data_IF_741798432050
#
_entry.id   IF_741798432050
#
_cell.length_a   1.000
_cell.length_b   1.000
_cell.length_c   1.000
_cell.angle_alpha   90.00
_cell.angle_beta   90.00
_cell.angle_gamma   90.00
#
_symmetry.space_group_name_H-M   'P 1'
#
loop_
_entity.id
_entity.type
_entity.pdbx_description
1 polymer ?
#
# COMPACT_ATOMS: atom_id res chain seq x y z
N UNK A 1 -16.97 -24.84 -5.42
CA UNK A 1 -16.71 -26.57 -5.30
C UNK A 1 -15.33 -27.31 -5.39
N UNK A 2 -15.21 -27.98 -4.69
CA UNK A 2 -13.77 -28.62 -5.54
C UNK A 2 -14.10 -29.58 -6.91
N UNK A 3 -13.06 -30.00 -7.52
CA UNK A 3 -13.45 -30.25 -8.93
C UNK A 3 -14.15 -31.97 -8.40
N UNK A 4 -13.64 -33.14 -7.22
CA UNK A 4 -14.12 -33.60 -6.88
C UNK A 4 -15.58 -33.82 -6.51
N UNK A 5 -15.73 -32.07 -5.91
CA UNK A 5 -17.08 -32.71 -5.12
C UNK A 5 -18.43 -32.35 -6.40
N UNK A 6 -17.55 -31.66 -7.54
CA UNK A 6 -18.39 -31.10 -8.77
C UNK A 6 -18.98 -32.70 -9.65
N UNK A 7 -17.95 -33.67 -9.76
CA UNK A 7 -17.97 -34.54 -9.97
C UNK A 7 -19.08 -35.89 -9.42
N UNK A 8 -18.64 -35.88 -7.97
CA UNK A 8 -19.72 -36.26 -7.35
C UNK A 8 -21.43 -35.46 -7.26
N UNK A 9 -21.56 -34.41 -7.60
CA UNK A 9 -22.56 -33.89 -7.78
C UNK A 9 -23.27 -34.83 -9.04
N UNK A 10 -22.31 -34.62 -10.27
CA UNK A 10 -23.11 -34.89 -11.72
C UNK A 10 -23.20 -36.63 -11.50
N UNK A 11 -22.18 -37.46 -10.77
CA UNK A 11 -22.22 -38.55 -11.00
C UNK A 11 -23.46 -39.05 -9.99
N UNK A 12 -23.58 -38.69 -9.33
CA UNK A 12 -24.95 -38.81 -8.07
C UNK A 12 -26.28 -38.68 -8.35
N UNK A 13 -26.42 -37.80 -9.73
CA UNK A 13 -27.79 -37.79 -10.25
C UNK A 13 -28.51 -35.96 -10.00
N UNK A 14 -28.10 -35.83 -9.04
CA UNK A 14 -28.44 -34.38 -7.79
C UNK A 14 -28.54 -33.88 -8.88
N UNK A 15 -27.02 -33.61 -10.08
CA UNK A 15 -27.35 -32.36 -10.81
C UNK A 15 -28.67 -32.43 -11.79
N UNK A 16 -29.03 -33.50 -12.23
CA UNK A 16 -30.48 -33.72 -13.20
C UNK A 16 -31.40 -33.68 -12.12
N UNK A 17 -31.68 -34.10 -10.81
CA UNK A 17 -32.65 -33.75 -9.85
C UNK A 17 -32.82 -32.10 -10.10
N UNK A 18 -31.69 -31.12 -9.80
CA UNK A 18 -31.73 -29.73 -9.62
C UNK A 18 -32.19 -28.93 -10.81
N UNK A 19 -31.40 -29.67 -12.03
CA UNK A 19 -31.30 -28.79 -13.38
C UNK A 19 -32.11 -29.46 -14.59
N UNK A 20 -33.18 -30.14 -14.13
CA UNK A 20 -33.96 -31.21 -14.99
C UNK A 20 -34.00 -30.56 -16.11
N UNK A 21 -33.73 -29.36 -16.89
CA UNK A 21 -34.04 -28.40 -17.91
C UNK A 21 -33.02 -27.81 -18.89
N UNK A 22 -31.31 -27.85 -18.02
CA UNK A 22 -30.28 -27.33 -18.71
C UNK A 22 -29.52 -28.35 -19.66
N UNK A 23 -30.51 -29.07 -20.97
CA UNK A 23 -30.22 -29.52 -21.60
C UNK A 23 -28.55 -29.52 -22.11
N UNK A 24 -28.38 -28.28 -22.32
CA UNK A 24 -26.84 -27.72 -23.06
C UNK A 24 -25.51 -27.69 -22.47
N UNK A 25 -26.03 -28.18 -21.05
CA UNK A 25 -24.38 -28.09 -20.15
C UNK A 25 -24.52 -29.35 -19.23
N UNK A 26 -23.47 -30.26 -19.93
CA UNK A 26 -23.20 -31.25 -19.14
C UNK A 26 -21.56 -31.04 -18.67
N UNK A 27 -21.00 -30.58 -17.79
CA UNK A 27 -19.69 -30.50 -17.52
C UNK A 27 -18.95 -31.95 -17.80
N UNK A 28 -18.26 -31.90 -18.57
CA UNK A 28 -17.07 -32.98 -18.92
C UNK A 28 -15.94 -32.43 -18.70
N UNK A 29 -15.37 -33.30 -18.45
CA UNK A 29 -13.90 -33.08 -17.58
C UNK A 29 -13.27 -31.60 -16.55
N UNK A 30 -13.06 -32.15 -15.54
CA UNK A 30 -13.17 -31.19 -14.53
C UNK A 30 -11.80 -31.17 -13.72
N UNK A 31 -10.55 -30.34 -13.97
CA UNK A 31 -9.74 -30.24 -13.44
C UNK A 31 -9.42 -29.15 -12.51
N UNK A 32 -9.15 -29.13 -11.08
CA UNK A 32 -8.71 -27.87 -10.07
C UNK A 32 -7.17 -28.07 -10.75
N UNK A 33 -7.02 -26.50 -11.27
CA UNK A 33 -6.02 -26.03 -11.19
C UNK A 33 -5.26 -24.96 -10.02
N UNK A 34 -4.21 -24.74 -9.70
CA UNK A 34 -3.58 -23.40 -8.51
C UNK A 34 -4.74 -22.41 -8.66
N UNK A 35 -4.67 -22.31 -9.72
CA UNK A 35 -5.02 -20.77 -10.13
C UNK A 35 -6.73 -20.57 -10.34
N UNK A 36 -7.28 -21.77 -10.75
CA UNK A 36 -8.73 -21.78 -11.36
C UNK A 36 -9.08 -23.08 -11.53
N UNK A 37 -10.42 -23.37 -11.45
CA UNK A 37 -10.98 -24.65 -11.87
C UNK A 37 -11.35 -24.38 -13.47
N UNK A 38 -11.10 -25.85 -14.10
CA UNK A 38 -11.32 -26.20 -15.48
C UNK A 38 -12.28 -26.88 -15.32
N UNK A 39 -13.61 -26.41 -16.18
CA UNK A 39 -14.53 -27.55 -16.26
C UNK A 39 -14.97 -27.15 -18.10
N UNK A 40 -14.45 -28.69 -19.05
CA UNK A 40 -15.16 -28.91 -20.52
C UNK A 40 -14.30 -27.71 -21.50
N UNK A 41 -13.27 -27.38 -20.57
CA UNK A 41 -12.28 -26.53 -21.34
C UNK A 41 -12.73 -24.83 -21.02
N UNK A 42 -13.57 -25.05 -20.18
CA UNK A 42 -13.52 -23.47 -19.84
C UNK A 42 -13.05 -23.05 -18.39
N UNK A 43 -12.44 -21.59 -18.55
CA UNK A 43 -11.50 -21.78 -16.95
C UNK A 43 -12.49 -20.71 -16.24
N UNK A 44 -12.34 -21.24 -15.05
CA UNK A 44 -13.19 -20.28 -14.46
C UNK A 44 -12.16 -19.79 -13.36
N UNK A 45 -11.82 -18.22 -13.46
CA UNK A 45 -10.69 -17.62 -12.70
C UNK A 45 -11.37 -16.55 -12.00
N UNK A 46 -11.28 -16.92 -10.28
CA UNK A 46 -11.59 -15.58 -9.24
C UNK A 46 -10.98 -14.34 -9.68
N UNK A 47 -11.81 -13.00 -9.65
CA UNK A 47 -11.39 -12.08 -9.79
C UNK A 47 -11.25 -11.08 -8.36
N UNK A 48 -10.43 -10.96 -7.76
CA UNK A 48 -10.18 -10.74 -6.55
C UNK A 48 -10.33 -9.26 -6.34
N UNK A 49 -10.20 -8.32 -7.66
CA UNK A 49 -10.71 -6.81 -7.44
C UNK A 49 -10.76 -6.30 -8.53
N UNK A 50 -11.86 -5.60 -8.97
CA UNK A 50 -12.07 -4.80 -10.02
C UNK A 50 -11.53 -3.30 -9.75
N UNK A 51 -11.22 -2.40 -10.84
CA UNK A 51 -10.94 -1.26 -10.88
C UNK A 51 -12.27 -0.31 -10.41
N UNK A 52 -11.87 0.57 -9.75
CA UNK A 52 -12.83 1.87 -9.74
C UNK A 52 -13.35 2.62 -11.20
N UNK A 53 -13.08 2.37 -11.94
CA UNK A 53 -13.13 3.26 -12.95
C UNK A 53 -14.14 1.91 -13.89
N UNK A 54 -13.94 0.69 -13.48
CA UNK A 54 -14.99 -0.38 -13.78
C UNK A 54 -16.73 -0.03 -13.51
N UNK A 55 -17.17 0.12 -14.52
CA UNK A 55 -18.98 0.62 -14.33
C UNK A 55 -19.88 -1.16 -13.81
N UNK A 56 -19.96 -1.14 -12.83
CA UNK A 56 -21.37 -2.03 -12.41
C UNK A 56 -22.18 -2.07 -12.95
N UNK A 57 -22.83 -1.44 -13.34
CA UNK A 57 -23.94 -1.55 -14.15
C UNK A 57 -24.40 -2.74 -15.11
N UNK A 58 -23.63 -3.44 -15.65
CA UNK A 58 -23.43 -4.87 -16.06
C UNK A 58 -22.63 -5.44 -15.26
N UNK A 59 -23.57 -6.83 -15.40
CA UNK A 59 -23.19 -7.88 -14.80
C UNK A 59 -22.08 -9.10 -15.67
N UNK A 60 -22.36 -8.94 -16.93
CA UNK A 60 -21.34 -9.20 -17.29
C UNK A 60 -20.12 -8.15 -18.67
N UNK A 61 -19.36 -8.83 -18.74
CA UNK A 61 -18.22 -7.98 -19.96
C UNK A 61 -17.68 -9.50 -21.18
N UNK A 62 -17.81 -8.98 -22.57
CA UNK A 62 -16.88 -10.10 -22.90
C UNK A 62 -15.49 -9.24 -22.93
N UNK A 63 -14.97 -10.04 -23.52
CA UNK A 63 -13.19 -9.81 -23.31
C UNK A 63 -12.80 -10.55 -24.87
N UNK A 64 -12.54 -9.69 -25.61
CA UNK A 64 -11.70 -10.01 -27.03
C UNK A 64 -10.30 -9.96 -27.13
N UNK A 65 -9.25 -10.62 -27.55
CA UNK A 65 -7.87 -10.67 -27.63
C UNK A 65 -7.53 -9.89 -28.67
N UNK A 66 -6.38 -9.32 -28.55
CA UNK A 66 -5.76 -8.30 -30.00
C UNK A 66 -5.70 -9.12 -31.18
N UNK A 67 -6.13 -10.34 -31.35
CA UNK A 67 -5.93 -11.08 -32.83
C UNK A 67 -7.35 -10.93 -33.29
N UNK A 68 -8.69 -10.82 -31.83
CA UNK A 68 -9.79 -11.44 -32.43
C UNK A 68 -10.30 -12.61 -31.97
N UNK A 69 -9.48 -13.26 -30.91
CA UNK A 69 -10.47 -14.46 -30.88
C UNK A 69 -11.36 -14.31 -29.27
N UNK A 70 -12.18 -14.55 -28.77
CA UNK A 70 -13.05 -14.49 -27.53
C UNK A 70 -12.04 -14.93 -26.85
N UNK A 71 -11.81 -14.05 -25.59
CA UNK A 71 -11.42 -14.60 -24.27
C UNK A 71 -12.01 -15.28 -23.44
N UNK A 72 -13.40 -14.91 -23.68
CA UNK A 72 -14.62 -15.29 -22.52
C UNK A 72 -15.03 -13.92 -22.19
N UNK A 73 -16.00 -13.99 -20.81
CA UNK A 73 -16.48 -12.91 -20.01
C UNK A 73 -15.89 -12.51 -18.97
N UNK A 74 -15.93 -11.54 -18.49
CA UNK A 74 -15.97 -11.03 -16.86
C UNK A 74 -17.26 -10.82 -16.65
N UNK A 75 -17.65 -11.23 -15.22
CA UNK A 75 -18.61 -11.46 -14.70
C UNK A 75 -18.34 -10.51 -13.25
N UNK A 76 -19.21 -9.45 -13.32
CA UNK A 76 -19.13 -8.62 -12.23
C UNK A 76 -19.97 -8.71 -11.13
N UNK A 77 -20.21 -9.74 -10.81
CA UNK A 77 -21.54 -10.32 -10.04
C UNK A 77 -21.41 -10.72 -8.45
N UNK A 78 -20.35 -10.06 -7.95
CA UNK A 78 -19.93 -10.31 -6.65
C UNK A 78 -21.11 -9.42 -5.85
N UNK A 79 -22.12 -10.00 -4.76
CA UNK A 79 -22.65 -9.47 -3.80
C UNK A 79 -24.19 -9.43 -4.78
N UNK A 80 -24.18 -10.31 -5.78
CA UNK A 80 -25.64 -10.64 -6.58
C UNK A 80 -25.77 -11.87 -5.61
N UNK A 81 -27.71 -11.48 -5.59
CA UNK A 81 -28.01 -12.74 -5.17
C UNK A 81 -28.69 -13.66 -6.28
N UNK A 82 -28.37 -14.57 -5.90
CA UNK A 82 -28.90 -16.21 -6.82
C UNK A 82 -30.58 -16.08 -6.51
N UNK A 83 -31.70 -15.77 -7.25
CA UNK A 83 -33.42 -16.30 -7.33
C UNK A 83 -33.40 -17.08 -7.59
N UNK A 84 -33.06 -16.98 -9.24
CA UNK A 84 -33.43 -18.32 -10.23
C UNK A 84 -32.03 -19.03 -10.62
N UNK A 85 -31.98 -20.69 -10.85
CA UNK A 85 -31.15 -20.88 -11.56
C UNK A 85 -31.04 -20.76 -12.98
N UNK A 86 -32.21 -20.75 -13.53
CA UNK A 86 -32.20 -21.24 -14.83
C UNK A 86 -32.39 -19.46 -15.12
N UNK A 87 -32.29 -18.89 -14.80
CA UNK A 87 -31.80 -17.49 -15.64
C UNK A 87 -30.24 -16.92 -15.45
N UNK A 88 -29.73 -18.16 -15.35
CA UNK A 88 -28.22 -18.08 -15.61
C UNK A 88 -27.67 -17.95 -16.76
N UNK A 89 -26.62 -17.35 -17.54
CA UNK A 89 -25.62 -17.80 -18.72
C UNK A 89 -24.98 -18.64 -18.23
N UNK A 90 -24.70 -19.93 -19.34
CA UNK A 90 -23.75 -20.58 -18.79
C UNK A 90 -21.96 -20.20 -18.25
N UNK A 91 -22.25 -18.86 -18.57
CA UNK A 91 -21.16 -18.30 -17.68
C UNK A 91 -20.87 -18.15 -16.66
N UNK A 92 -21.75 -17.47 -15.72
CA UNK A 92 -22.32 -17.51 -14.46
C UNK A 92 -23.01 -19.00 -13.55
N UNK A 93 -23.52 -19.57 -14.61
CA UNK A 93 -23.63 -21.50 -14.00
C UNK A 93 -21.97 -22.05 -13.65
N UNK A 94 -21.13 -21.54 -14.97
CA UNK A 94 -19.98 -22.03 -14.09
C UNK A 94 -19.16 -21.00 -13.17
N UNK A 95 -19.22 -19.90 -13.22
CA UNK A 95 -18.85 -19.34 -11.62
C UNK A 95 -20.24 -19.60 -10.59
N UNK A 96 -21.05 -19.87 -10.70
CA UNK A 96 -21.76 -20.43 -9.90
C UNK A 96 -21.55 -21.98 -8.75
N UNK A 97 -21.01 -22.75 -9.63
CA UNK A 97 -20.41 -24.14 -9.24
C UNK A 97 -18.89 -24.06 -8.38
N UNK A 98 -17.79 -22.70 -9.02
CA UNK A 98 -16.86 -22.75 -8.41
C UNK A 98 -17.05 -21.81 -7.00
N UNK A 99 -18.01 -21.18 -7.03
CA UNK A 99 -18.09 -20.05 -5.70
C UNK A 99 -19.06 -20.77 -4.89
N UNK A 100 -19.80 -21.70 -4.68
CA UNK A 100 -20.52 -22.71 -4.09
C UNK A 100 -19.90 -23.66 -3.20
N UNK A 101 -20.69 -24.10 -1.83
CA UNK A 101 -19.91 -25.59 -1.51
C UNK A 101 -21.03 -26.89 -1.71
N UNK A 102 -20.53 -27.44 -1.31
CA UNK A 102 -20.90 -29.06 -1.97
C UNK A 102 -22.28 -28.94 -0.72
N UNK A 103 -22.59 -28.28 0.40
CA UNK A 103 -23.88 -28.22 1.24
C UNK A 103 -24.88 -27.60 0.69
N UNK A 104 -24.10 -26.31 -0.05
CA UNK A 104 -24.92 -25.11 -0.45
C UNK A 104 -25.56 -25.61 -2.24
N UNK A 105 -25.15 -26.18 -2.49
CA UNK A 105 -25.61 -26.75 -3.72
C UNK A 105 -26.90 -26.68 -4.05
N UNK A 106 -27.84 -26.24 -4.95
CA UNK A 106 -29.01 -26.15 -5.45
C UNK A 106 -29.68 -25.38 -4.32
N UNK A 107 -29.27 -24.67 -3.73
CA UNK A 107 -29.77 -24.05 -2.40
C UNK A 107 -29.93 -22.76 -2.89
N UNK A 108 -31.38 -21.78 -3.15
CA UNK A 108 -31.70 -20.73 -4.05
C UNK A 108 -31.46 -18.96 -2.47
N UNK A 109 -30.92 -18.60 -3.23
CA UNK A 109 -30.33 -17.22 -2.37
C UNK A 109 -28.95 -17.59 -2.27
N UNK A 110 -28.53 -18.40 -2.43
CA UNK A 110 -27.26 -17.77 -2.82
C UNK A 110 -26.20 -16.45 -3.01
N UNK A 111 -25.41 -15.65 -2.59
CA UNK A 111 -24.79 -14.65 -2.47
C UNK A 111 -23.46 -14.61 -3.31
N UNK A 112 -23.15 -14.47 -4.22
CA UNK A 112 -21.87 -14.47 -5.41
C UNK A 112 -20.70 -13.86 -4.25
N UNK A 113 -19.61 -14.38 -3.70
CA UNK A 113 -18.69 -13.73 -2.73
C UNK A 113 -17.31 -12.97 -3.56
N UNK A 114 -17.76 -13.17 -5.23
CA UNK A 114 -16.74 -12.69 -5.77
C UNK A 114 -16.80 -12.24 -7.30
N UNK A 115 -16.22 -12.18 -7.87
CA UNK A 115 -16.04 -11.62 -9.37
C UNK A 115 -15.48 -12.54 -10.01
N UNK A 116 -15.35 -13.13 -10.92
CA UNK A 116 -15.18 -14.44 -11.87
C UNK A 116 -14.80 -13.67 -13.21
N UNK A 117 -13.60 -14.37 -13.78
CA UNK A 117 -13.48 -14.18 -15.17
C UNK A 117 -13.64 -16.21 -16.23
N UNK A 118 -14.68 -16.19 -16.70
CA UNK A 118 -14.57 -17.47 -17.94
C UNK A 118 -14.29 -17.65 -18.97
N UNK A 119 -12.99 -18.66 -19.00
CA UNK A 119 -12.89 -18.08 -20.38
C UNK A 119 -13.53 -19.10 -21.42
N UNK A 120 -13.32 -18.70 -23.23
CA UNK A 120 -13.99 -19.27 -24.28
C UNK A 120 -13.35 -19.85 -25.06
N UNK A 121 -12.67 -18.71 -25.53
CA UNK A 121 -11.98 -19.76 -26.98
C UNK A 121 -10.72 -20.09 -27.03
N UNK A 122 -10.18 -19.06 -26.07
CA UNK A 122 -8.29 -19.19 -25.65
C UNK A 122 -8.67 -20.35 -24.61
N UNK A 123 -7.46 -20.81 -24.62
CA UNK A 123 -7.28 -22.33 -23.35
C UNK A 123 -7.30 -21.57 -22.17
N UNK A 124 -7.66 -22.45 -20.82
CA UNK A 124 -7.99 -22.10 -20.31
C UNK A 124 -6.11 -21.30 -19.60
N UNK A 125 -5.16 -22.99 -19.66
CA UNK A 125 -3.81 -23.15 -19.32
C UNK A 125 -2.77 -21.24 -20.25
N UNK A 126 -3.26 -20.94 -21.88
CA UNK A 126 -2.94 -20.25 -22.43
C UNK A 126 -2.81 -18.73 -21.41
N UNK A 127 -4.03 -18.68 -21.12
CA UNK A 127 -4.88 -17.63 -20.55
C UNK A 127 -3.93 -17.16 -19.16
N UNK A 128 -3.53 -18.55 -18.18
CA UNK A 128 -3.15 -18.24 -16.90
C UNK A 128 -1.35 -18.05 -17.31
N UNK A 129 -1.04 -18.39 -18.31
CA UNK A 129 0.58 -18.36 -18.37
C UNK A 129 0.49 -17.20 -19.02
N UNK A 130 -0.19 -16.88 -19.53
CA UNK A 130 0.30 -15.62 -20.92
C UNK A 130 -0.45 -14.15 -20.82
N UNK A 131 -1.50 -14.19 -20.29
CA UNK A 131 -2.25 -13.12 -20.11
C UNK A 131 -2.70 -12.70 -18.30
N UNK A 132 -3.28 -13.76 -17.55
CA UNK A 132 -3.22 -13.18 -15.96
C UNK A 132 -2.36 -12.91 -15.22
N UNK A 133 -1.53 -12.56 -15.25
CA UNK A 133 -0.24 -11.49 -14.34
C UNK A 133 -0.08 -10.26 -14.70
N UNK A 134 -0.96 -9.88 -16.58
CA UNK A 134 -1.46 -8.23 -16.87
C UNK A 134 -2.57 -7.97 -16.82
N UNK A 135 -3.69 -8.85 -16.30
CA UNK A 135 -5.14 -8.48 -16.23
C UNK A 135 -5.24 -6.97 -15.36
N UNK A 136 -4.28 -6.72 -14.64
CA UNK A 136 -4.42 -5.32 -13.97
C UNK A 136 -4.52 -4.04 -14.87
N UNK A 137 -3.18 -4.41 -16.01
CA UNK A 137 -3.40 -3.19 -16.95
C UNK A 137 -4.43 -3.35 -17.75
N UNK A 138 -4.79 -4.08 -18.63
CA UNK A 138 -5.70 -4.20 -19.92
C UNK A 138 -6.97 -4.82 -20.04
N UNK A 139 -7.48 -5.65 -18.33
CA UNK A 139 -8.60 -5.61 -18.13
C UNK A 139 -9.42 -4.58 -17.15
N UNK A 140 -8.20 -4.10 -16.37
CA UNK A 140 -8.77 -2.80 -15.18
C UNK A 140 -9.01 -4.11 -13.97
N UNK A 141 -9.09 -5.43 -13.66
CA UNK A 141 -9.09 -6.20 -12.78
C UNK A 141 -8.13 -7.36 -12.55
N UNK A 142 -8.30 -7.54 -11.21
CA UNK A 142 -7.12 -8.32 -10.75
C UNK A 142 -7.57 -9.84 -9.94
N UNK A 143 -6.21 -11.08 -10.23
CA UNK A 143 -6.61 -12.17 -9.94
C UNK A 143 -5.58 -11.98 -8.68
N UNK A 144 -5.11 -10.88 -7.86
CA UNK A 144 -4.24 -10.96 -6.81
C UNK A 144 -4.98 -10.63 -6.05
N UNK A 145 -4.86 -11.39 -4.64
CA UNK A 145 -5.57 -11.48 -2.99
C UNK A 145 -5.31 -9.98 -3.24
N UNK A 146 -6.08 -9.30 -2.47
CA UNK A 146 -5.76 -7.64 -2.00
C UNK A 146 -4.54 -7.78 -0.70
N UNK A 147 -3.63 -6.77 -0.75
CA UNK A 147 -3.17 -6.95 0.72
C UNK A 147 -3.33 -6.41 1.88
N UNK A 148 -3.90 -7.07 2.99
CA UNK A 148 -5.14 -6.77 3.87
C UNK A 148 -4.70 -5.70 4.73
N UNK A 149 -5.83 -5.01 4.07
CA UNK A 149 -5.95 -3.20 4.94
C UNK A 149 -5.89 -3.90 6.24
N UNK A 150 -4.50 -3.05 6.72
CA UNK A 150 -4.41 -3.10 8.00
C UNK A 150 -5.45 -1.50 8.75
N UNK A 151 -6.08 -1.57 9.65
CA UNK A 151 -6.92 -0.59 10.46
C UNK A 151 -5.74 -0.42 11.66
N UNK A 152 -5.59 1.05 11.97
CA UNK A 152 -4.78 1.03 12.94
C UNK A 152 -6.18 1.06 14.04
N UNK A 153 -6.37 0.60 15.38
CA UNK A 153 -7.01 0.91 16.18
C UNK A 153 -6.61 2.21 17.36
N UNK A 154 -7.87 2.48 17.28
CA UNK A 154 -7.69 4.03 18.29
C UNK A 154 -8.34 4.46 19.46
N UNK A 155 -8.19 4.55 20.38
CA UNK A 155 -8.47 4.42 21.59
C UNK A 155 -9.05 5.61 21.94
N UNK A 156 -8.73 7.31 21.18
CA UNK A 156 -9.45 8.44 21.12
C UNK A 156 -8.43 9.15 20.12
N UNK A 157 -9.25 10.38 19.31
CA UNK A 157 -9.02 11.48 18.95
C UNK A 157 -8.83 12.84 19.38
N UNK A 158 -7.34 13.41 19.84
CA UNK A 158 -7.11 14.84 19.84
C UNK A 158 -7.63 15.66 18.86
N UNK A 159 -8.16 16.98 19.19
CA UNK A 159 -8.29 17.63 17.81
C UNK A 159 -7.05 18.84 18.27
N UNK A 160 -6.31 19.21 17.20
CA UNK A 160 -4.93 20.13 17.06
C UNK A 160 -5.47 21.15 16.78
N UNK A 161 -6.16 22.22 17.11
CA UNK A 161 -6.16 23.63 16.58
C UNK A 161 -5.09 24.52 16.24
N UNK A 162 -3.95 23.87 16.35
CA UNK A 162 -2.25 24.29 16.17
C UNK A 162 -2.27 24.20 14.24
N UNK A 163 -2.88 23.13 13.91
CA UNK A 163 -2.00 22.56 12.78
C UNK A 163 -2.67 23.33 11.90
N UNK A 164 -1.80 24.35 10.92
CA UNK A 164 -1.51 25.74 9.98
C UNK A 164 -1.96 24.53 8.31
N UNK A 165 -2.51 25.09 7.52
CA UNK A 165 -2.59 24.07 5.96
C UNK A 165 -2.52 24.95 4.79
N UNK A 166 -1.03 25.50 4.69
CA UNK A 166 -0.29 26.55 4.25
C UNK A 166 -1.12 26.62 2.37
N UNK A 167 -2.05 25.64 1.74
CA UNK A 167 -2.48 25.76 0.53
C UNK A 167 -3.72 25.19 0.39
N UNK A 168 -4.46 25.25 -0.62
CA UNK A 168 -5.47 24.08 -0.87
C UNK A 168 -4.84 22.35 -1.37
N UNK A 169 -3.98 22.74 -2.01
CA UNK A 169 -3.26 21.28 -2.55
C UNK A 169 -2.93 20.25 -1.28
N UNK A 170 -2.59 20.95 0.12
CA UNK A 170 -2.20 20.50 1.31
C UNK A 170 -3.29 20.11 1.61
N UNK A 171 -4.53 20.90 2.17
CA UNK A 171 -5.72 20.02 2.19
C UNK A 171 -6.38 18.86 1.72
N UNK A 172 -5.93 19.23 0.13
CA UNK A 172 -6.31 18.12 -0.56
C UNK A 172 -5.72 16.76 -0.40
N UNK A 173 -4.10 16.85 -0.35
CA UNK A 173 -3.96 16.06 0.11
C UNK A 173 -3.87 15.28 1.88
N UNK A 174 -3.95 16.00 2.35
CA UNK A 174 -4.55 15.36 3.83
C UNK A 174 -5.88 14.60 3.24
N UNK A 175 -6.36 15.45 2.47
CA UNK A 175 -7.96 14.52 2.52
C UNK A 175 -7.55 13.08 1.76
N UNK A 176 -6.93 12.61 1.05
CA UNK A 176 -6.30 11.89 0.18
C UNK A 176 -5.34 10.81 1.02
N UNK A 177 -4.81 11.50 1.90
CA UNK A 177 -4.43 10.41 3.09
C UNK A 177 -5.61 9.90 4.01
N UNK A 178 -6.47 10.27 4.35
CA UNK A 178 -7.44 9.65 4.90
C UNK A 178 -8.45 9.27 4.07
N UNK A 179 -8.12 8.52 2.78
CA UNK A 179 -8.77 7.62 1.52
C UNK A 179 -7.76 6.75 1.57
N UNK A 180 -6.76 6.44 1.68
CA UNK A 180 -5.79 5.99 1.23
C UNK A 180 -6.04 4.62 1.98
N UNK A 181 -5.63 3.02 1.07
CA UNK A 181 -6.65 1.66 1.48
C UNK A 181 -5.78 1.48 2.38
N UNK A 182 -4.02 1.24 1.94
CA UNK A 182 -3.11 0.23 2.89
C UNK A 182 -1.99 1.42 3.62
N UNK A 183 -1.09 1.02 4.43
CA UNK A 183 -0.22 1.61 5.25
C UNK A 183 1.16 2.45 4.34
N UNK A 184 1.24 1.81 3.05
CA UNK A 184 2.06 1.93 2.06
C UNK A 184 1.68 3.45 1.42
N UNK A 185 0.32 3.26 0.92
CA UNK A 185 -0.51 4.20 0.19
C UNK A 185 -0.22 5.64 1.17
N UNK A 186 -0.85 5.44 2.17
CA UNK A 186 -0.79 6.31 3.64
C UNK A 186 0.76 7.40 3.90
N UNK A 187 1.59 6.03 4.05
CA UNK A 187 2.90 6.73 4.32
C UNK A 187 3.27 7.58 2.94
N UNK A 188 3.33 7.56 1.46
CA UNK A 188 3.48 8.29 0.18
C UNK A 188 2.60 9.18 0.16
N UNK A 189 1.02 9.65 0.76
CA UNK A 189 0.29 10.25 0.24
C UNK A 189 0.64 11.45 2.23
N UNK A 190 1.22 10.73 3.07
CA UNK A 190 1.95 12.15 4.00
C UNK A 190 2.70 12.40 3.44
N UNK A 191 4.01 11.65 3.24
CA UNK A 191 5.16 12.32 2.38
C UNK A 191 4.81 13.03 1.71
N UNK A 192 4.01 13.19 0.86
CA UNK A 192 3.77 13.73 -0.45
C UNK A 192 3.27 15.59 0.43
N UNK A 193 2.56 15.24 1.76
CA UNK A 193 2.58 16.42 2.16
C UNK A 193 3.38 17.63 2.40
N UNK A 194 4.88 16.82 2.78
CA UNK A 194 6.30 17.05 3.23
C UNK A 194 6.69 17.68 2.00
N UNK A 195 6.27 16.96 0.29
CA UNK A 195 7.03 17.61 -0.78
C UNK A 195 6.42 18.79 -1.23
N UNK A 196 5.41 19.21 -0.78
CA UNK A 196 4.27 20.40 -1.24
C UNK A 196 4.83 21.26 -0.15
N UNK A 197 5.36 21.03 1.03
CA UNK A 197 6.15 21.90 1.62
C UNK A 197 7.32 22.50 1.30
N UNK A 198 7.73 22.19 0.70
CA UNK A 198 9.12 22.45 0.38
C UNK A 198 9.43 23.91 -0.48
N UNK A 199 8.39 23.52 -2.00
CA UNK A 199 8.16 24.50 -2.52
C UNK A 199 7.31 25.69 -2.34
N UNK A 200 6.31 25.21 -1.34
CA UNK A 200 5.81 26.25 -0.34
C UNK A 200 5.86 27.36 0.52
N UNK A 201 6.80 26.38 1.23
CA UNK A 201 8.05 27.59 2.11
C UNK A 201 9.08 28.39 1.04
N UNK A 202 9.47 27.21 0.22
CA UNK A 202 10.74 28.56 -1.01
C UNK A 202 9.24 29.85 -1.45
N UNK A 203 8.18 29.52 -1.76
CA UNK A 203 7.15 31.00 -2.58
C UNK A 203 7.06 31.87 -1.36
N UNK A 204 6.74 31.14 0.14
CA UNK A 204 6.68 31.91 0.81
C UNK A 204 7.52 32.66 1.05
N UNK A 205 8.89 32.31 1.98
CA UNK A 205 10.17 33.68 1.88
C UNK A 205 10.43 33.79 0.92
N UNK A 206 10.32 33.63 -0.56
CA UNK A 206 10.17 34.68 -1.61
C UNK A 206 9.31 36.14 -1.39
N UNK A 207 8.00 35.44 -1.30
CA UNK A 207 7.01 36.88 -1.55
C UNK A 207 7.68 37.90 0.38
N UNK A 208 8.44 37.00 0.86
CA UNK A 208 8.56 37.89 1.87
C UNK A 208 10.09 38.53 1.57
N UNK A 209 10.55 38.31 0.50
CA UNK A 209 11.76 39.32 0.10
C UNK A 209 11.30 40.51 -0.51
N UNK A 210 12.14 41.66 -0.19
CA UNK A 210 11.71 43.18 -0.81
C UNK A 210 12.24 43.17 -2.43
N UNK A 211 13.06 44.13 -2.51
CA UNK A 211 14.48 44.20 -3.12
C UNK A 211 15.76 43.67 -2.89
N UNK A 212 15.93 42.40 -2.09
CA UNK A 212 16.91 41.36 -2.12
C UNK A 212 16.82 40.34 -2.87
N UNK A 213 18.08 40.96 -3.92
CA UNK A 213 18.23 39.76 -4.75
C UNK A 213 19.25 38.41 -4.20
N UNK A 214 20.06 39.29 -3.45
CA UNK A 214 21.20 38.07 -2.41
C UNK A 214 20.62 36.90 -1.45
N UNK A 215 19.70 37.52 -1.07
CA UNK A 215 18.30 36.60 -0.57
C UNK A 215 18.02 35.52 -1.57
N UNK A 216 17.26 36.11 -2.34
CA UNK A 216 16.47 35.46 -3.20
C UNK A 216 17.64 34.23 -4.02
N UNK A 217 18.94 34.62 -4.34
CA UNK A 217 19.80 33.23 -4.48
C UNK A 217 20.34 32.55 -3.22
N UNK A 218 19.90 32.78 -2.46
CA UNK A 218 19.97 32.10 -1.31
C UNK A 218 18.86 31.18 -1.16
N UNK A 219 17.57 31.65 -1.37
CA UNK A 219 16.51 30.82 -1.08
C UNK A 219 16.66 29.54 -2.25
N UNK A 220 16.95 30.23 -3.50
CA UNK A 220 16.73 29.20 -4.42
C UNK A 220 18.08 28.26 -4.59
N UNK A 221 19.43 28.64 -3.76
CA UNK A 221 20.09 27.80 -3.84
C UNK A 221 20.13 26.33 -2.97
N UNK A 222 19.93 27.17 -1.54
CA UNK A 222 18.72 26.01 -0.77
C UNK A 222 17.45 25.10 -1.18
N UNK A 223 16.94 25.40 -2.15
CA UNK A 223 15.97 25.00 -2.62
C UNK A 223 16.37 23.90 -3.56
N UNK A 224 17.40 24.40 -4.61
CA UNK A 224 18.06 22.79 -5.21
C UNK A 224 19.07 21.76 -5.00
N UNK A 225 19.09 21.85 -3.64
CA UNK A 225 19.76 20.98 -2.47
C UNK A 225 18.56 19.69 -2.85
N UNK A 226 19.74 18.30 -2.37
CA UNK A 226 18.69 16.93 -2.36
C UNK A 226 17.43 16.76 -1.79
N UNK A 227 17.17 16.14 -1.53
CA UNK A 227 15.43 15.97 -1.05
C UNK A 227 15.97 15.78 0.22
N UNK A 228 16.54 14.60 0.50
CA UNK A 228 17.12 14.59 2.30
C UNK A 228 17.83 15.38 2.50
N UNK A 229 18.52 16.17 2.33
CA UNK A 229 18.59 17.75 2.53
C UNK A 229 17.67 18.85 3.36
N UNK A 230 16.80 18.46 2.59
CA UNK A 230 15.58 19.69 2.50
C UNK A 230 14.30 18.80 3.34
N UNK A 231 14.68 17.74 3.80
CA UNK A 231 14.01 17.21 4.76
C UNK A 231 14.46 17.37 6.34
N UNK A 232 15.56 17.73 6.10
CA UNK A 232 16.74 17.75 7.21
C UNK A 232 16.75 19.39 7.97
N UNK A 233 16.84 20.34 6.52
CA UNK A 233 16.65 21.50 7.16
C UNK A 233 15.01 21.56 7.52
N UNK A 234 13.82 21.49 6.97
CA UNK A 234 12.65 21.38 7.31
C UNK A 234 12.30 20.64 9.01
N UNK A 235 12.98 19.86 9.14
CA UNK A 235 12.76 19.11 10.27
C UNK A 235 13.61 20.05 11.60
N UNK A 236 14.57 20.81 11.44
CA UNK A 236 15.30 21.70 12.11
C UNK A 236 14.64 23.00 12.47
N UNK A 237 14.19 23.45 11.60
CA UNK A 237 13.44 24.63 11.78
C UNK A 237 11.79 24.44 12.16
N UNK A 238 11.07 23.34 12.06
CA UNK A 238 10.29 23.60 12.52
C UNK A 238 9.23 22.12 13.45
N UNK A 239 10.24 21.49 13.57
CA UNK A 239 10.40 20.48 14.77
C UNK A 239 10.89 21.21 16.39
N UNK A 240 9.92 20.75 17.74
CA UNK A 240 10.47 21.71 18.36
C UNK A 240 10.21 20.72 19.40
N UNK A 241 9.44 19.97 20.09
CA UNK A 241 9.25 18.26 20.31
C UNK A 241 10.02 17.18 19.99
N UNK A 242 11.74 17.26 20.11
CA UNK A 242 12.62 16.56 19.44
C UNK A 242 12.07 15.38 20.68
N UNK A 243 11.52 14.96 21.58
CA UNK A 243 11.51 13.64 22.93
C UNK A 243 10.06 12.93 22.37
N UNK A 244 9.33 13.91 21.82
CA UNK A 244 7.84 13.09 20.74
C UNK A 244 8.12 12.40 19.94
N UNK A 245 9.49 13.26 19.14
CA UNK A 245 9.37 12.39 17.37
C UNK A 245 10.89 11.73 17.89
N UNK A 246 11.28 11.32 19.25
CA UNK A 246 12.78 10.66 19.67
C UNK A 246 12.12 8.85 20.07
N UNK A 247 10.65 9.47 20.72
CA UNK A 247 9.68 7.90 21.33
C UNK A 247 9.20 7.44 20.12
N UNK A 248 8.54 7.53 19.21
CA UNK A 248 8.31 6.90 17.59
C UNK A 248 9.18 6.45 17.01
N UNK A 249 10.87 6.86 17.36
CA UNK A 249 11.88 5.58 16.69
C UNK A 249 12.01 4.60 17.39
N UNK A 250 11.39 4.92 18.88
CA UNK A 250 11.44 3.45 19.21
C UNK A 250 10.44 2.33 19.51
N UNK A 251 9.48 2.53 18.33
CA UNK A 251 8.82 1.66 17.36
C UNK A 251 9.46 0.80 16.27
N UNK A 252 11.05 0.95 16.25
CA UNK A 252 11.77 0.10 15.67
C UNK A 252 11.95 -1.73 16.31
N UNK A 253 11.32 -1.34 17.45
CA UNK A 253 11.29 -2.67 17.92
C UNK A 253 10.38 -3.24 18.00
N UNK A 254 11.37 -5.03 16.95
CA UNK A 254 10.65 -5.93 17.24
C UNK A 254 10.66 -5.83 15.10
N UNK A 255 11.54 -5.01 14.42
CA UNK A 255 12.14 -4.58 13.28
C UNK A 255 13.50 -4.51 13.13
N UNK A 256 14.19 -4.47 13.64
CA UNK A 256 15.56 -4.29 14.06
C UNK A 256 16.50 -4.94 12.48
N UNK A 257 16.06 -6.30 11.97
CA UNK A 257 16.44 -6.65 11.07
C UNK A 257 15.67 -6.20 9.36
N UNK A 258 14.97 -5.59 9.44
CA UNK A 258 14.15 -5.14 7.95
C UNK A 258 15.04 -3.39 8.35
N UNK A 259 14.78 -3.14 9.22
CA UNK A 259 15.64 -1.63 9.61
C UNK A 259 16.97 -1.63 9.48
N UNK A 260 17.95 -2.78 9.63
CA UNK A 260 19.47 -3.00 9.05
C UNK A 260 19.62 -2.49 7.62
N UNK A 261 18.20 -3.64 6.94
CA UNK A 261 18.92 -3.92 5.73
C UNK A 261 18.11 -2.45 5.12
N UNK A 262 17.17 -1.66 5.26
CA UNK A 262 17.04 -0.33 4.73
C UNK A 262 17.93 0.53 5.21
N UNK A 263 18.13 1.09 6.48
CA UNK A 263 19.27 2.02 6.61
C UNK A 263 20.72 1.73 6.88
N UNK A 264 20.76 0.71 6.87
CA UNK A 264 22.47 0.26 7.07
C UNK A 264 22.98 -0.27 5.66
N UNK A 265 22.57 -1.52 5.30
CA UNK A 265 23.14 -2.60 4.32
C UNK A 265 23.22 -1.99 3.09
N UNK A 266 21.86 -1.54 2.71
CA UNK A 266 21.53 -0.29 1.53
C UNK A 266 21.53 1.03 1.97
N UNK A 267 22.45 1.58 2.98
CA UNK A 267 22.72 3.19 3.48
C UNK A 267 23.20 3.57 2.39
N UNK A 268 22.94 5.38 2.76
CA UNK A 268 23.11 6.06 0.95
C UNK A 268 23.91 7.64 1.89
N UNK A 269 24.82 8.04 1.24
CA UNK A 269 24.91 9.29 1.86
C UNK A 269 24.34 10.24 2.37
N UNK A 270 24.74 10.65 3.45
CA UNK A 270 23.67 11.42 4.65
C UNK A 270 23.34 11.02 5.43
N UNK A 271 23.96 9.51 5.16
CA UNK A 271 23.86 8.40 6.77
C UNK A 271 24.18 8.92 8.22
N UNK A 272 23.41 9.54 9.29
CA UNK A 272 23.75 9.78 10.29
C UNK A 272 24.53 9.09 11.44
N UNK A 273 24.16 7.66 11.16
CA UNK A 273 24.98 6.71 11.40
C UNK A 273 25.70 5.91 10.96
N UNK A 274 26.25 6.11 9.88
CA UNK A 274 26.96 4.84 8.81
C UNK A 274 27.51 4.08 9.17
N UNK A 275 27.27 3.06 8.54
CA UNK A 275 28.53 2.10 9.01
C UNK A 275 29.67 2.25 8.66
N UNK A 276 30.38 2.86 8.23
CA UNK A 276 31.61 3.13 7.97
C UNK A 276 32.32 4.17 9.13
N UNK A 277 31.55 4.20 10.21
CA UNK A 277 32.05 5.41 11.41
C UNK A 277 32.69 3.73 12.47
N UNK A 278 33.76 4.45 13.04
CA UNK A 278 34.33 3.34 14.13
C UNK A 278 34.25 4.01 15.30
N UNK A 279 33.70 3.57 16.19
CA UNK A 279 32.76 2.11 16.27
C UNK A 279 31.33 2.23 15.53
N UNK A 280 31.01 1.11 14.61
CA UNK A 280 29.53 1.25 14.15
C UNK A 280 28.44 1.51 15.40
N UNK A 281 27.78 2.67 14.97
CA UNK A 281 27.10 3.59 16.45
C UNK A 281 25.87 2.27 15.87
N UNK A 282 25.62 2.09 14.56
CA UNK A 282 24.09 0.98 14.37
C UNK A 282 23.62 0.37 15.72
N UNK A 283 24.21 -0.76 16.07
CA UNK A 283 24.10 -1.66 17.11
C UNK A 283 23.56 -1.23 18.55
N UNK A 284 23.90 -0.15 18.89
CA UNK A 284 24.40 1.26 19.90
C UNK A 284 22.48 1.92 19.73
N UNK A 285 22.83 2.45 18.42
CA UNK A 285 21.49 2.88 18.25
C UNK A 285 19.93 2.66 18.68
N UNK A 286 20.00 1.69 18.04
CA UNK A 286 18.83 0.16 17.69
C UNK A 286 18.87 -0.45 18.74
N UNK A 287 19.99 -0.63 19.86
CA UNK A 287 19.69 -1.06 21.01
C UNK A 287 19.34 -0.45 21.72
N UNK A 288 19.37 0.67 21.77
CA UNK A 288 18.68 1.89 22.68
C UNK A 288 17.34 2.15 22.50
N UNK A 289 16.83 2.43 21.14
CA UNK A 289 15.72 2.47 20.64
C UNK A 289 14.61 1.18 20.83
N UNK A 290 15.25 -0.09 20.75
CA UNK A 290 14.33 -0.92 20.67
C UNK A 290 14.19 -1.24 22.15
N UNK A 291 14.76 -0.79 23.10
CA UNK A 291 14.28 -0.84 24.55
C UNK A 291 13.65 0.30 24.97
N UNK A 292 13.22 1.06 23.94
CA UNK A 292 12.38 2.25 24.80
C UNK A 292 13.46 3.43 25.57
N UNK A 293 14.44 3.44 25.48
CA UNK A 293 15.43 4.27 25.52
C UNK A 293 15.83 5.16 24.54
N UNK A 294 15.08 6.63 24.66
CA UNK A 294 15.25 7.96 23.59
C UNK A 294 15.75 9.11 23.96
N UNK A 295 15.54 9.32 25.43
CA UNK A 295 15.91 10.20 26.31
C UNK A 295 17.46 10.98 25.52
N UNK A 296 18.04 12.11 25.65
CA UNK A 296 19.27 12.34 25.36
C UNK A 296 20.37 11.85 26.51
N UNK A 297 19.93 11.82 27.82
CA UNK A 297 20.84 11.06 29.04
C UNK A 297 20.88 9.61 28.38
N UNK A 298 19.98 8.81 27.79
CA UNK A 298 19.76 7.34 27.69
C UNK A 298 20.66 7.30 26.51
N UNK A 299 20.70 8.14 25.22
CA UNK A 299 21.56 7.73 23.75
C UNK A 299 22.98 7.52 24.37
N UNK A 300 23.19 9.10 25.49
CA UNK A 300 24.59 9.36 25.71
C UNK A 300 25.20 7.87 26.64
N UNK A 301 24.27 7.57 27.26
CA UNK A 301 24.98 6.32 28.42
C UNK A 301 25.39 4.94 27.85
N UNK A 302 24.34 4.35 26.25
CA UNK A 302 24.79 3.77 25.71
C UNK A 302 25.32 3.53 24.36
N UNK A 303 26.16 4.80 24.46
CA UNK A 303 26.71 5.52 23.14
C UNK A 303 26.25 5.70 21.64
N UNK A 304 24.81 5.76 22.33
CA UNK A 304 24.37 5.91 20.74
C UNK A 304 24.24 7.50 19.99
N UNK A 305 24.50 8.21 21.04
CA UNK A 305 24.85 9.38 21.02
C UNK A 305 25.79 9.95 21.52
N UNK A 306 26.96 10.63 20.64
CA UNK A 306 28.50 10.79 20.87
C UNK A 306 27.88 12.01 21.90
N UNK A 307 29.23 12.25 22.84
CA UNK A 307 29.33 13.38 23.78
C UNK A 307 29.12 14.77 23.37
N UNK A 308 30.06 14.95 22.12
CA UNK A 308 30.04 16.67 21.59
C UNK A 308 28.35 16.99 20.67
N UNK A 309 27.69 15.72 20.40
CA UNK A 309 26.96 16.06 19.46
C UNK A 309 25.06 16.65 19.98
N UNK A 310 24.73 17.38 19.56
CA UNK A 310 23.15 17.81 19.69
C UNK A 310 22.70 17.02 19.39
N UNK A 311 21.64 16.60 20.87
CA UNK A 311 20.53 15.89 20.78
C UNK A 311 19.43 16.20 19.75
N UNK A 312 18.53 17.41 19.74
CA UNK A 312 17.86 17.77 19.13
C UNK A 312 18.30 17.73 17.44
N UNK A 313 19.38 17.59 17.25
CA UNK A 313 20.09 18.11 15.52
C UNK A 313 20.10 16.64 15.02
N UNK A 314 20.63 15.51 16.23
CA UNK A 314 20.55 14.26 15.81
C UNK A 314 19.18 12.90 15.24
N UNK A 315 18.28 14.00 16.43
CA UNK A 315 16.65 13.22 16.08
C UNK A 315 16.68 13.83 14.87
N UNK A 316 16.53 15.09 14.31
CA UNK A 316 15.77 15.60 13.65
C UNK A 316 16.28 14.90 12.41
N UNK A 317 17.91 15.03 12.64
CA UNK A 317 18.78 14.31 11.44
C UNK A 317 18.40 12.82 11.04
N UNK A 318 18.12 12.21 11.96
CA UNK A 318 17.99 10.64 11.81
C UNK A 318 16.59 10.14 11.09
N UNK A 319 15.35 11.40 12.13
CA UNK A 319 14.29 10.95 11.73
C UNK A 319 14.09 10.99 10.20
N UNK A 320 14.81 12.51 9.99
CA UNK A 320 14.36 12.94 8.13
C UNK A 320 14.98 11.65 7.49
N UNK A 321 16.21 11.45 7.98
CA UNK A 321 17.26 10.05 6.80
C UNK A 321 16.40 9.23 6.82
N UNK A 322 15.55 8.74 7.72
CA UNK A 322 14.81 7.35 7.96
C UNK A 322 13.83 7.46 7.09
N UNK A 323 12.78 8.18 7.47
CA UNK A 323 11.50 8.68 6.32
C UNK A 323 11.97 8.97 5.02
N UNK A 324 12.98 9.40 4.61
CA UNK A 324 13.74 9.47 3.04
C UNK A 324 13.88 8.14 2.88
N UNK A 325 14.44 7.45 3.50
CA UNK A 325 15.17 5.90 3.03
C UNK A 325 13.86 4.82 2.64
N UNK A 326 12.66 5.40 4.14
CA UNK A 326 11.23 4.46 3.67
C UNK A 326 10.57 4.92 2.23
N UNK A 327 10.79 5.80 2.08
CA UNK A 327 10.21 6.45 0.77
C UNK A 327 10.39 5.94 -0.05
N UNK A 328 11.61 5.80 -0.59
CA UNK A 328 12.89 5.17 -1.43
C UNK A 328 12.72 3.79 -1.70
N UNK A 329 12.18 3.15 -0.74
CA UNK A 329 12.48 1.82 -0.57
C UNK A 329 10.48 1.39 -1.24
N UNK A 330 9.76 1.79 -0.60
CA UNK A 330 8.15 2.04 -1.31
C UNK A 330 8.10 2.50 -2.24
N UNK A 331 8.63 3.86 -3.01
CA UNK A 331 8.50 4.19 -4.02
C UNK A 331 9.41 3.77 -5.57
N UNK A 332 10.36 3.16 -4.95
CA UNK A 332 11.40 2.98 -5.97
C UNK A 332 11.91 1.04 -6.24
N UNK A 333 11.37 0.80 -7.76
CA UNK A 333 12.13 -0.35 -7.70
C UNK A 333 13.21 0.08 -8.54
N UNK A 334 14.32 0.16 -8.06
CA UNK A 334 15.57 0.72 -8.24
C UNK A 334 17.01 -0.28 -7.84
N UNK A 335 17.39 -0.51 -8.96
CA UNK A 335 18.81 -1.42 -8.26
C UNK A 335 19.43 -0.89 -7.46
N UNK A 336 20.29 -1.81 -6.10
CA UNK A 336 20.82 -0.71 -5.42
C UNK A 336 20.03 -0.36 -3.88
N UNK A 337 18.65 -0.43 -4.22
CA UNK A 337 17.59 -0.11 -2.99
C UNK A 337 17.20 -1.03 -2.48
N UNK A 338 16.85 -1.05 -0.95
CA UNK A 338 15.64 -2.24 -0.60
C UNK A 338 13.97 -1.87 -0.64
N UNK A 339 13.76 -3.02 -1.72
CA UNK A 339 12.22 -2.93 -2.00
C UNK A 339 11.19 -3.53 -0.51
N UNK A 340 10.44 -2.76 -0.40
CA UNK A 340 9.21 -2.93 -0.04
C UNK A 340 8.38 -4.01 -0.17
N UNK A 341 7.69 -4.87 0.45
CA UNK A 341 6.63 -5.80 -0.61
C UNK A 341 5.51 -5.79 0.88
N UNK A 342 4.59 -6.48 0.24
CA UNK A 342 3.54 -6.72 1.47
C UNK A 342 3.59 -7.43 2.82
N UNK A 343 4.57 -8.11 2.63
CA UNK A 343 5.32 -9.16 3.91
C UNK A 343 5.77 -8.01 4.72
N UNK A 344 6.00 -7.25 4.06
CA UNK A 344 6.99 -5.98 5.26
C UNK A 344 5.90 -4.69 5.84
N UNK A 345 4.13 -4.90 5.52
CA UNK A 345 3.65 -4.04 6.05
C UNK A 345 3.23 -3.29 7.37
N UNK A 346 3.90 -4.13 8.28
CA UNK A 346 3.85 -4.55 9.67
C UNK A 346 4.86 -3.13 9.87
N UNK A 347 6.16 -2.98 9.18
CA UNK A 347 7.13 -2.09 9.43
C UNK A 347 6.97 -0.55 9.13
N UNK A 348 5.97 -0.82 7.80
CA UNK A 348 5.36 0.76 7.55
C UNK A 348 4.51 1.18 8.54
N UNK A 349 3.16 0.31 8.95
CA UNK A 349 2.04 0.82 9.73
C UNK A 349 2.67 0.82 11.01
N UNK A 350 2.96 0.28 11.83
CA UNK A 350 4.16 0.39 12.86
C UNK A 350 5.19 1.25 13.48
N UNK A 351 5.72 1.75 12.58
CA UNK A 351 7.03 2.30 12.74
C UNK A 351 7.05 3.52 11.96
N UNK A 352 7.07 3.33 10.64
CA UNK A 352 7.39 4.14 9.54
C UNK A 352 6.30 5.62 9.44
N UNK A 353 4.99 4.71 9.21
CA UNK A 353 3.76 6.04 9.09
C UNK A 353 3.57 6.49 10.50
N UNK A 354 3.69 5.62 11.73
CA UNK A 354 3.61 6.70 13.13
C UNK A 354 5.15 7.85 13.50
N UNK A 355 5.99 7.34 12.77
CA UNK A 355 7.06 8.54 12.86
C UNK A 355 6.86 9.47 11.74
N UNK A 356 6.47 9.30 10.89
CA UNK A 356 6.05 10.33 9.71
C UNK A 356 5.06 11.17 10.02
N UNK A 357 3.73 10.87 10.19
CA UNK A 357 2.80 11.28 11.34
C UNK A 357 3.28 12.54 12.30
N UNK A 358 3.94 12.23 13.34
CA UNK A 358 4.28 12.95 14.15
C UNK A 358 5.41 13.71 14.31
N UNK A 359 6.08 13.64 12.50
CA UNK A 359 6.94 14.89 11.98
C UNK A 359 5.60 15.58 11.14
N UNK A 360 4.74 15.14 10.44
CA UNK A 360 4.17 16.33 9.81
C UNK A 360 3.13 16.86 11.11
N UNK A 361 2.74 16.46 12.19
CA UNK A 361 2.18 17.06 13.13
C UNK A 361 2.67 18.16 13.50
N UNK A 362 4.27 17.78 14.13
CA UNK A 362 4.88 19.02 14.78
C UNK A 362 5.02 19.88 13.75
N UNK A 363 5.63 19.81 12.40
CA UNK A 363 6.06 20.48 11.15
C UNK A 363 4.80 21.62 10.85
N UNK A 364 3.35 20.81 11.16
CA UNK A 364 1.85 21.40 10.68
C UNK A 364 1.67 22.63 11.71
N UNK A 365 1.88 22.36 12.81
CA UNK A 365 1.70 23.00 13.83
C UNK A 365 2.46 23.99 14.70
N UNK A 366 3.43 23.76 14.16
CA UNK A 366 4.95 24.59 14.42
C UNK A 366 4.43 26.43 14.59
N UNK A 367 5.60 27.19 15.26
CA UNK A 367 4.87 28.55 15.06
C UNK A 367 5.45 29.30 14.22
N UNK A 368 6.83 29.02 14.01
CA UNK A 368 7.02 29.13 12.59
C UNK A 368 6.80 29.05 11.69
N UNK A 369 6.19 27.93 11.40
CA UNK A 369 5.22 27.57 9.80
C UNK A 369 4.06 28.89 9.87
N UNK A 370 3.76 29.08 11.02
CA UNK A 370 2.36 30.42 10.86
C UNK A 370 2.78 31.49 11.12
N UNK A 371 4.09 32.16 11.17
CA UNK A 371 4.81 33.11 11.23
C UNK A 371 5.32 33.10 9.48
N UNK A 372 5.66 32.26 8.90
CA UNK A 372 5.58 32.07 7.05
C UNK A 372 4.56 32.54 6.30
N UNK A 373 3.39 31.94 6.62
CA UNK A 373 1.94 32.35 6.19
C UNK A 373 0.92 33.25 6.12
#
# INVERSE_FOLDING_TARGET
>A
MRAEEIEDVLTSGEFERIFETQEDFVPAEIVDHVNFLEISNSGIFRVNKTSSKTERNRDSVDITHEDGRDLGQLLLIKGKKLDDFYTLSSAEFLAYLDDVTREEFGELGHVFSTDFLVTSDIPPAEYDRDLRSTADIWGGFSHFAAPRSARLPFSSIVANSRISVPSQHHSEAFARYTYARNPFERFLRLYHCIELLFDTITVLRIKQLTDDIRGLSTILNAHATKEVDRLISISREFICDHEALAEKLTSISGYEDIAKKIFDDHSKNGNPIAPSQNPPRWASVTGSLSAGRYSEADLKNDQALMAREDYCTFISTISAYWIYRVRCSIAHSRIGEFILTDAETGFVQDFAEPLLLEFCTQIFSSQALRDLI
#
